data_IF_880367870776
#
_entry.id   IF_880367870776
#
_cell.length_a   1.000
_cell.length_b   1.000
_cell.length_c   1.000
_cell.angle_alpha   90.00
_cell.angle_beta   90.00
_cell.angle_gamma   90.00
#
_symmetry.space_group_name_H-M   'P 1'
#
loop_
_entity.id
_entity.type
_entity.pdbx_description
1 polymer ?
#
# COMPACT_ATOMS: atom_id res chain seq x y z
N UNK A 1 -22.75 -3.66 -22.18
CA UNK A 1 -22.10 -5.21 -21.38
C UNK A 1 -21.77 -4.63 -19.83
N UNK A 2 -22.49 -5.10 -18.86
CA UNK A 2 -21.81 -5.34 -17.64
C UNK A 2 -20.54 -6.06 -17.46
N UNK A 3 -19.72 -5.20 -17.15
CA UNK A 3 -18.39 -5.67 -16.81
C UNK A 3 -18.33 -6.38 -15.54
N UNK A 4 -18.52 -8.05 -15.37
CA UNK A 4 -18.72 -8.95 -14.42
C UNK A 4 -16.71 -8.41 -13.87
N UNK A 5 -17.10 -7.93 -12.51
CA UNK A 5 -16.09 -7.01 -11.69
C UNK A 5 -15.47 -8.70 -10.97
N UNK A 6 -16.54 -9.27 -10.36
CA UNK A 6 -15.96 -10.34 -9.60
C UNK A 6 -15.10 -11.46 -9.96
N UNK A 7 -15.38 -11.78 -11.67
CA UNK A 7 -14.78 -12.46 -11.89
C UNK A 7 -13.05 -12.81 -12.83
N UNK A 8 -13.16 -10.97 -12.74
CA UNK A 8 -12.03 -10.41 -13.51
C UNK A 8 -10.49 -10.80 -12.39
N UNK A 9 -9.46 -10.89 -13.15
CA UNK A 9 -8.19 -10.93 -12.31
C UNK A 9 -7.96 -9.67 -11.85
N UNK A 10 -6.79 -9.60 -10.43
CA UNK A 10 -7.13 -8.08 -10.35
C UNK A 10 -5.81 -7.53 -10.88
N UNK A 11 -4.86 -7.62 -12.00
CA UNK A 11 -4.20 -7.41 -12.84
C UNK A 11 -5.50 -5.95 -14.09
N UNK A 12 -6.33 -6.29 -14.23
CA UNK A 12 -7.45 -6.00 -15.02
C UNK A 12 -7.14 -4.68 -14.54
N UNK A 13 -7.84 -3.79 -15.48
CA UNK A 13 -8.14 -2.08 -15.08
C UNK A 13 -9.41 -2.36 -14.65
N UNK A 14 -10.13 -2.72 -14.07
CA UNK A 14 -11.60 -2.95 -14.15
C UNK A 14 -11.12 -3.12 -12.18
N UNK A 15 -9.97 -3.56 -11.59
CA UNK A 15 -9.65 -3.78 -10.64
C UNK A 15 -8.74 -2.73 -9.84
N UNK A 16 -8.05 -2.24 -10.95
CA UNK A 16 -6.95 -0.56 -10.02
C UNK A 16 -7.28 0.40 -9.27
N UNK A 17 -6.75 0.42 -8.58
CA UNK A 17 -7.28 1.43 -7.63
C UNK A 17 -7.11 2.96 -8.19
N UNK A 18 -8.29 3.44 -7.57
CA UNK A 18 -8.97 4.54 -8.17
C UNK A 18 -8.35 5.91 -7.35
N UNK A 19 -8.29 6.70 -7.67
CA UNK A 19 -8.02 7.91 -6.82
C UNK A 19 -8.43 9.32 -7.73
N UNK A 20 -8.85 9.33 -6.85
CA UNK A 20 -9.71 10.85 -7.50
C UNK A 20 -9.39 12.08 -6.81
N UNK A 21 -8.78 13.02 -7.75
CA UNK A 21 -8.49 14.54 -7.50
C UNK A 21 -8.96 15.05 -5.59
N UNK A 22 -10.25 14.77 -5.38
CA UNK A 22 -10.79 15.14 -4.71
C UNK A 22 -10.03 14.66 -2.92
N UNK A 23 -9.46 13.14 -3.09
CA UNK A 23 -8.78 12.80 -2.18
C UNK A 23 -7.84 13.16 -1.22
N UNK A 24 -7.29 14.34 -2.11
CA UNK A 24 -5.37 14.70 -2.19
C UNK A 24 -5.71 16.46 -1.62
N UNK A 25 -6.86 16.70 -1.67
CA UNK A 25 -7.60 18.29 -2.09
C UNK A 25 -7.61 18.58 -0.74
N UNK A 26 -6.54 19.82 -0.61
CA UNK A 26 -6.54 20.62 0.83
C UNK A 26 -7.47 21.22 1.44
N UNK A 27 -8.19 22.13 0.41
CA UNK A 27 -9.92 22.83 1.07
C UNK A 27 -10.87 22.38 0.91
N UNK A 28 -10.72 20.73 0.96
CA UNK A 28 -11.75 19.66 1.35
C UNK A 28 -11.46 19.00 2.68
N UNK A 29 -12.65 19.14 3.31
CA UNK A 29 -13.02 18.03 4.68
C UNK A 29 -12.88 16.83 4.54
N UNK A 30 -12.54 16.36 5.49
CA UNK A 30 -13.00 14.79 5.38
C UNK A 30 -14.19 14.56 4.88
N UNK A 31 -15.10 15.02 5.98
CA UNK A 31 -16.49 14.88 5.70
C UNK A 31 -16.64 15.23 3.66
N UNK A 32 -16.35 16.18 3.34
CA UNK A 32 -16.44 16.46 2.00
C UNK A 32 -15.73 15.73 0.61
N UNK A 33 -14.90 14.52 1.38
CA UNK A 33 -14.15 13.92 0.29
C UNK A 33 -12.98 13.27 0.47
N UNK A 34 -12.12 14.37 1.40
CA UNK A 34 -10.40 14.25 1.58
C UNK A 34 -10.28 12.68 2.39
N UNK A 35 -9.09 12.28 1.74
CA UNK A 35 -8.86 11.56 2.22
C UNK A 35 -7.22 11.37 3.15
N UNK A 36 -6.39 12.06 2.82
CA UNK A 36 -5.40 12.82 3.66
C UNK A 36 -5.29 13.68 4.56
N UNK A 37 -4.61 13.82 5.72
CA UNK A 37 -4.43 14.86 6.67
C UNK A 37 -3.96 16.53 5.65
N UNK A 38 -4.52 17.23 6.62
CA UNK A 38 -4.25 18.70 5.48
C UNK A 38 -3.64 18.98 5.31
N UNK A 39 -2.19 18.61 6.24
CA UNK A 39 -0.60 19.16 6.26
C UNK A 39 0.13 18.39 4.95
N UNK A 40 -0.29 17.18 4.55
CA UNK A 40 -0.29 16.16 3.37
C UNK A 40 -0.90 16.65 1.98
N UNK A 41 -1.92 17.51 2.13
CA UNK A 41 -2.96 17.78 1.28
C UNK A 41 -2.25 18.78 0.64
N UNK A 42 -2.49 18.72 -1.23
CA UNK A 42 -2.36 19.04 -1.94
C UNK A 42 -3.35 20.41 -2.52
N UNK A 43 -3.21 21.86 -2.41
CA UNK A 43 -4.47 22.37 -2.77
C UNK A 43 -4.37 22.50 -4.44
N UNK A 44 -5.71 22.32 -4.97
CA UNK A 44 -6.78 22.01 -5.99
C UNK A 44 -5.76 21.22 -7.13
N UNK A 45 -5.38 19.80 -6.47
CA UNK A 45 -4.77 18.78 -7.14
C UNK A 45 -5.96 18.18 -8.74
N UNK A 46 -5.26 18.47 -9.52
CA UNK A 46 -5.77 17.92 -10.78
C UNK A 46 -6.04 16.90 -11.15
N UNK A 47 -6.77 15.60 -12.09
CA UNK A 47 -6.26 14.84 -12.49
C UNK A 47 -5.53 13.89 -13.38
N UNK A 48 -4.83 15.52 -14.51
CA UNK A 48 -3.52 15.14 -14.93
C UNK A 48 -2.66 15.11 -14.31
N UNK A 49 -1.98 15.81 -13.38
CA UNK A 49 -1.16 16.25 -12.24
C UNK A 49 -0.54 14.77 -11.66
N UNK A 50 -2.08 14.62 -11.55
CA UNK A 50 -2.02 12.84 -10.48
C UNK A 50 -1.58 11.76 -11.80
N UNK A 51 -2.12 11.49 -12.65
CA UNK A 51 -1.55 10.73 -14.15
C UNK A 51 -0.18 10.80 -14.42
N UNK A 52 0.44 12.26 -14.37
CA UNK A 52 2.37 12.51 -14.49
C UNK A 52 2.89 12.16 -13.76
N UNK A 53 2.45 12.29 -12.53
CA UNK A 53 3.28 12.15 -11.34
C UNK A 53 3.28 10.59 -11.41
N UNK A 54 2.27 9.74 -11.43
CA UNK A 54 2.20 8.04 -11.75
C UNK A 54 2.88 7.59 -12.89
N UNK A 55 2.72 8.12 -13.72
CA UNK A 55 3.68 7.98 -14.99
C UNK A 55 4.86 7.68 -14.96
N UNK A 56 5.50 9.10 -14.41
CA UNK A 56 7.01 9.04 -14.41
C UNK A 56 7.55 8.66 -13.36
N UNK A 57 6.68 8.07 -12.32
CA UNK A 57 7.32 6.98 -11.38
C UNK A 57 7.30 5.74 -12.08
N UNK A 58 7.40 5.47 -13.13
CA UNK A 58 6.80 3.93 -13.86
C UNK A 58 5.59 3.05 -13.34
N UNK A 59 4.78 3.56 -13.25
CA UNK A 59 3.28 3.22 -12.85
C UNK A 59 2.48 3.10 -13.86
N UNK A 60 1.91 2.02 -14.32
CA UNK A 60 0.56 2.32 -15.36
C UNK A 60 -0.09 2.64 -14.62
N UNK A 61 -0.88 3.82 -15.25
CA UNK A 61 -1.78 4.34 -14.82
C UNK A 61 -2.75 4.80 -16.04
N UNK A 62 -4.05 5.08 -16.11
CA UNK A 62 -4.94 5.18 -16.30
C UNK A 62 -6.10 6.77 -16.61
N UNK A 63 -6.22 7.92 -17.17
CA UNK A 63 -7.41 8.79 -16.83
C UNK A 63 -8.57 8.75 -17.25
N UNK A 64 -9.26 8.85 -16.61
CA UNK A 64 -11.04 8.48 -17.07
C UNK A 64 -11.57 9.90 -16.45
N UNK A 65 -13.02 9.84 -17.81
CA UNK A 65 -13.46 11.67 -17.25
C UNK A 65 -14.51 10.84 -16.69
N UNK A 66 -14.46 10.74 -15.12
CA UNK A 66 -15.25 10.11 -14.38
C UNK A 66 -15.42 11.59 -13.10
N UNK A 67 -16.56 11.86 -12.76
CA UNK A 67 -16.50 12.44 -11.23
C UNK A 67 -16.78 11.89 -10.01
N UNK A 68 -16.50 12.52 -9.25
CA UNK A 68 -16.33 12.21 -7.43
C UNK A 68 -17.83 12.20 -7.18
N UNK A 69 -18.59 11.12 -6.54
CA UNK A 69 -19.96 11.44 -6.32
C UNK A 69 -20.51 12.70 -5.41
N UNK A 70 -19.39 12.80 -4.28
CA UNK A 70 -19.25 13.62 -3.46
C UNK A 70 -19.00 15.07 -3.50
N UNK A 71 -18.25 15.09 -4.77
CA UNK A 71 -17.89 16.37 -5.52
C UNK A 71 -18.75 17.36 -6.72
N UNK A 72 -19.77 18.18 -5.73
CA UNK A 72 -20.76 19.32 -5.93
C UNK A 72 -20.03 20.11 -6.78
N UNK A 73 -19.14 20.35 -7.20
CA UNK A 73 -18.52 21.09 -8.38
C UNK A 73 -18.27 19.85 -9.62
N UNK A 74 -19.03 20.79 -10.86
CA UNK A 74 -18.66 20.38 -12.58
C UNK A 74 -17.57 21.13 -12.83
N UNK A 75 -16.13 21.08 -12.27
CA UNK A 75 -15.75 22.35 -12.56
C UNK A 75 -14.70 20.78 -13.68
N UNK A 76 -13.93 21.25 -14.84
CA UNK A 76 -13.28 20.70 -15.45
C UNK A 76 -11.79 20.34 -14.77
N UNK A 77 -12.09 20.75 -13.94
CA UNK A 77 -10.50 21.05 -13.11
C UNK A 77 -10.37 19.96 -11.98
N UNK A 78 -11.87 19.81 -11.55
CA UNK A 78 -12.09 18.78 -10.16
C UNK A 78 -12.68 17.27 -11.27
N UNK A 79 -13.00 17.11 -12.17
CA UNK A 79 -13.46 16.30 -12.63
C UNK A 79 -11.98 15.41 -13.02
N UNK A 80 -12.33 14.13 -12.84
CA UNK A 80 -11.41 13.25 -13.43
C UNK A 80 -10.95 11.93 -12.54
N UNK A 81 -10.99 10.87 -12.80
CA UNK A 81 -10.75 9.18 -12.00
C UNK A 81 -9.24 9.27 -12.75
N UNK A 82 -8.03 8.75 -11.94
CA UNK A 82 -6.90 7.65 -12.05
C UNK A 82 -7.37 6.77 -11.83
N UNK A 83 -6.67 5.75 -12.38
CA UNK A 83 -6.77 4.14 -11.86
C UNK A 83 -4.89 3.69 -12.54
N UNK A 84 -4.93 2.79 -11.37
CA UNK A 84 -3.24 2.58 -11.11
C UNK A 84 -3.07 1.04 -10.78
N UNK A 85 -2.20 0.69 -11.46
CA UNK A 85 -2.22 -1.04 -10.95
C UNK A 85 -1.27 -0.66 -10.18
N UNK A 86 -1.61 -1.55 -9.01
CA UNK A 86 -0.18 -1.46 -8.02
C UNK A 86 0.34 -2.54 -7.84
N UNK A 87 -0.14 -4.14 -8.34
CA UNK A 87 0.07 -5.12 -8.10
C UNK A 87 0.99 -5.46 -9.62
N UNK A 88 0.47 -5.02 -10.43
CA UNK A 88 1.83 -4.93 -11.67
C UNK A 88 3.21 -4.50 -11.27
N UNK A 89 2.80 -2.98 -10.49
CA UNK A 89 4.36 -1.98 -10.09
C UNK A 89 4.87 -3.15 -8.88
N UNK A 90 4.23 -4.05 -8.56
CA UNK A 90 5.21 -4.30 -7.02
C UNK A 90 5.73 -5.03 -8.05
N UNK A 91 5.28 -6.14 -8.94
CA UNK A 91 6.06 -7.21 -9.31
C UNK A 91 6.98 -6.55 -10.57
N UNK A 92 7.11 -5.38 -10.76
CA UNK A 92 8.23 -5.04 -11.59
C UNK A 92 9.27 -4.56 -10.58
N UNK A 93 8.84 -3.87 -9.39
CA UNK A 93 9.76 -2.91 -8.60
C UNK A 93 10.65 -4.18 -7.75
N UNK A 94 9.87 -5.35 -6.77
CA UNK A 94 10.79 -6.24 -6.07
C UNK A 94 11.68 -6.64 -6.77
N UNK A 95 12.04 -7.12 -8.14
CA UNK A 95 13.24 -7.62 -7.94
C UNK A 95 14.56 -6.87 -8.50
N UNK A 96 14.22 -5.35 -8.62
CA UNK A 96 14.53 -4.48 -8.12
C UNK A 96 15.53 -3.83 -7.28
N UNK A 97 14.54 -4.56 -6.12
CA UNK A 97 15.22 -4.19 -4.56
C UNK A 97 16.32 -4.68 -4.61
N UNK A 98 17.41 -4.03 -3.84
CA UNK A 98 18.81 -4.10 -3.11
C UNK A 98 18.85 -5.86 -2.26
N UNK A 99 18.26 -5.50 -1.31
CA UNK A 99 17.61 -6.79 -0.75
C UNK A 99 17.16 -8.23 -1.26
N UNK A 100 17.05 -8.06 -2.63
CA UNK A 100 17.46 -9.27 -3.61
C UNK A 100 18.26 -9.56 -4.43
N UNK A 101 19.37 -8.52 -5.18
CA UNK A 101 20.60 -8.15 -5.61
C UNK A 101 21.68 -8.94 -4.14
N UNK A 102 21.74 -8.60 -3.06
CA UNK A 102 22.75 -9.26 -1.96
C UNK A 102 21.86 -10.37 -1.62
N UNK A 103 22.42 -11.52 -2.54
CA UNK A 103 22.30 -12.90 -1.96
C UNK A 103 22.01 -14.05 -2.79
N UNK A 104 22.77 -13.70 -3.50
CA UNK A 104 22.91 -15.08 -4.38
C UNK A 104 23.73 -16.29 -2.97
N UNK A 105 22.99 -16.74 -1.94
CA UNK A 105 23.46 -18.06 -1.42
C UNK A 105 22.87 -17.57 0.14
N UNK A 106 22.20 -18.44 0.76
CA UNK A 106 22.15 -19.60 1.64
C UNK A 106 20.77 -20.05 2.27
N UNK A 107 21.21 -21.67 1.36
CA UNK A 107 20.20 -22.40 1.37
C UNK A 107 20.04 -22.46 3.62
N UNK A 108 18.65 -22.16 3.75
CA UNK A 108 18.28 -22.54 4.83
C UNK A 108 17.09 -23.92 4.60
N UNK A 109 17.10 -24.91 4.11
CA UNK A 109 16.24 -25.95 4.59
C UNK A 109 16.28 -26.23 6.41
N UNK A 110 15.29 -26.34 6.58
CA UNK A 110 15.08 -26.65 8.22
C UNK A 110 13.47 -27.56 7.70
N UNK A 111 14.16 -29.05 8.07
CA UNK A 111 12.89 -30.14 7.87
C UNK A 111 11.73 -30.03 8.68
N UNK A 112 11.10 -30.38 8.24
CA UNK A 112 9.64 -31.07 8.54
C UNK A 112 10.06 -32.29 9.83
N UNK A 113 9.81 -32.43 10.75
CA UNK A 113 9.33 -33.82 11.65
C UNK A 113 8.77 -33.37 13.15
N UNK A 114 7.84 -33.66 13.92
CA UNK A 114 7.09 -34.63 13.84
C UNK A 114 6.83 -34.91 15.49
N UNK A 115 5.97 -35.18 16.25
CA UNK A 115 5.13 -35.16 17.41
C UNK A 115 6.42 -36.47 18.31
N UNK A 116 6.28 -36.02 19.34
CA UNK A 116 5.97 -36.60 20.42
C UNK A 116 6.25 -36.51 21.91
N UNK A 117 5.12 -36.48 22.82
CA UNK A 117 5.02 -36.36 23.98
C UNK A 117 6.29 -36.95 25.22
N UNK A 118 6.48 -35.93 26.25
CA UNK A 118 5.95 -37.23 27.70
C UNK A 118 7.51 -36.96 28.57
N UNK A 119 7.12 -36.50 29.77
CA UNK A 119 8.04 -36.23 30.96
C UNK A 119 9.72 -35.86 31.38
N UNK A 120 9.41 -35.11 32.56
CA UNK A 120 10.28 -35.88 33.61
C UNK A 120 11.56 -34.91 33.93
N UNK A 121 11.82 -34.25 35.23
CA UNK A 121 12.91 -33.93 35.90
C UNK A 121 13.45 -32.52 36.56
N UNK A 122 13.02 -32.13 37.18
CA UNK A 122 13.18 -31.34 38.79
C UNK A 122 14.47 -30.77 38.42
N UNK A 123 15.13 -29.67 38.64
CA UNK A 123 16.47 -29.32 39.28
C UNK A 123 17.01 -27.68 39.21
N UNK A 124 16.49 -27.45 40.48
CA UNK A 124 16.43 -25.93 41.35
C UNK A 124 17.76 -25.42 41.40
N UNK A 125 17.96 -23.59 41.74
CA UNK A 125 18.53 -23.32 42.36
C UNK A 125 19.15 -21.94 41.39
N UNK A 126 19.10 -20.68 41.73
CA UNK A 126 18.58 -19.76 42.98
C UNK A 126 19.76 -18.86 43.83
N UNK A 127 19.84 -17.72 43.20
CA UNK A 127 20.17 -16.35 43.72
C UNK A 127 21.51 -16.00 42.13
N UNK A 128 21.63 -14.29 42.94
CA UNK A 128 21.13 -13.77 43.46
C UNK A 128 21.19 -11.98 42.98
N UNK A 129 20.57 -11.11 42.64
CA UNK A 129 20.50 -9.89 42.54
C UNK A 129 21.82 -8.80 42.89
N UNK A 130 22.18 -8.06 41.75
CA UNK A 130 23.44 -6.81 42.29
C UNK A 130 22.82 -5.81 42.76
N UNK A 131 22.67 -4.92 43.86
CA UNK A 131 22.27 -3.77 44.38
C UNK A 131 22.88 -3.13 43.83
N UNK A 132 22.35 -2.07 42.81
CA UNK A 132 22.73 -0.50 41.88
C UNK A 132 22.54 0.56 43.69
N UNK A 133 24.03 1.18 43.77
CA UNK A 133 23.89 2.12 44.52
C UNK A 133 23.88 3.33 43.43
N UNK A 134 22.70 4.05 44.09
CA UNK A 134 22.49 5.70 43.87
C UNK A 134 23.24 6.36 44.31
N UNK A 135 24.03 7.71 44.01
CA UNK A 135 24.43 8.94 45.02
C UNK A 135 23.03 9.47 44.85
#
# INVERSE_FOLDING_TARGET
MAVQYKTKPPSDECKWICIYPLYLNSRKTIAQGRRVAKSKAVDSPTAQEIYDILTNAGMKAKIEKKMHPLDPNRDANAQGRVRMSLMLYACEMIPKLKSRQAGGGATSQTTVTGNSSVTGGTGGGGGKANKKKKR
#
